data_IF_039681413360
#
_entry.id   IF_039681413360
#
_cell.length_a   1.000
_cell.length_b   1.000
_cell.length_c   1.000
_cell.angle_alpha   90.00
_cell.angle_beta   90.00
_cell.angle_gamma   90.00
#
_symmetry.space_group_name_H-M   'P 1'
#
loop_
_entity.id
_entity.type
_entity.pdbx_description
1 polymer ?
#
# COMPACT_ATOMS: atom_id res chain seq x y z
N UNK A 1 -17.12 4.01 21.89
CA UNK A 1 -17.69 3.93 20.75
C UNK A 1 -16.25 4.89 20.27
N UNK A 2 -15.44 4.41 19.41
CA UNK A 2 -14.03 5.02 18.89
C UNK A 2 -14.74 5.52 17.79
N UNK A 3 -14.50 6.35 17.02
CA UNK A 3 -14.71 7.13 15.90
C UNK A 3 -13.05 6.92 15.56
N UNK A 4 -12.58 5.88 14.68
CA UNK A 4 -11.55 5.77 13.79
C UNK A 4 -11.40 6.41 12.46
N UNK A 5 -10.96 8.20 12.91
CA UNK A 5 -10.95 8.88 11.72
C UNK A 5 -9.99 8.36 10.51
N UNK A 6 -10.44 8.34 9.38
CA UNK A 6 -10.23 8.22 7.97
C UNK A 6 -9.06 9.18 7.54
N UNK A 7 -8.39 9.65 8.49
CA UNK A 7 -7.44 10.38 7.86
C UNK A 7 -6.16 10.41 7.52
N UNK A 8 -5.80 9.26 8.14
CA UNK A 8 -4.57 8.98 7.62
C UNK A 8 -4.10 7.68 6.42
N UNK A 9 -5.21 7.35 5.51
CA UNK A 9 -5.30 6.55 4.41
C UNK A 9 -5.45 7.86 3.24
N UNK A 10 -6.17 8.11 3.16
CA UNK A 10 -6.23 9.25 2.14
C UNK A 10 -4.47 9.95 1.57
N UNK A 11 -3.85 10.65 3.25
CA UNK A 11 -2.65 10.71 2.71
C UNK A 11 -1.58 10.04 2.37
N UNK A 12 -1.60 9.04 2.46
CA UNK A 12 -0.94 7.92 2.59
C UNK A 12 -1.08 7.36 0.81
N UNK A 13 -2.35 7.77 0.48
CA UNK A 13 -2.23 7.59 -0.94
C UNK A 13 -1.83 8.48 -1.87
N UNK A 14 -2.01 9.64 -1.80
CA UNK A 14 -1.53 11.15 -2.51
C UNK A 14 0.02 10.82 -2.35
N UNK A 15 0.82 10.54 -1.24
CA UNK A 15 1.90 10.52 -1.27
C UNK A 15 2.48 9.13 -1.88
N UNK A 16 2.03 8.00 -2.80
CA UNK A 16 2.61 6.74 -3.26
C UNK A 16 2.42 7.22 -4.92
N UNK A 17 1.16 7.97 -5.17
CA UNK A 17 1.31 8.87 -6.45
C UNK A 17 2.68 9.41 -6.53
N UNK A 18 2.92 10.12 -5.88
CA UNK A 18 4.14 11.33 -5.66
C UNK A 18 5.45 10.84 -6.01
N UNK A 19 5.60 9.29 -5.29
CA UNK A 19 6.47 8.32 -5.44
C UNK A 19 6.45 7.78 -6.37
N UNK A 20 6.13 7.94 -7.49
CA UNK A 20 5.91 6.69 -8.52
C UNK A 20 6.19 7.53 -9.44
N UNK A 21 5.37 8.90 -9.56
CA UNK A 21 5.54 9.80 -10.67
C UNK A 21 6.46 10.94 -10.71
N UNK A 22 7.16 11.08 -9.59
CA UNK A 22 8.78 11.82 -9.45
C UNK A 22 8.40 13.07 -8.99
N UNK A 23 7.04 13.44 -9.05
CA UNK A 23 6.48 14.98 -8.17
C UNK A 23 7.08 15.37 -7.07
N UNK A 24 7.23 14.12 -6.32
CA UNK A 24 8.03 13.92 -4.82
C UNK A 24 9.36 14.42 -4.61
N UNK A 25 10.22 14.74 -5.72
CA UNK A 25 11.88 15.50 -5.77
C UNK A 25 12.37 15.19 -4.44
N UNK A 26 12.30 15.60 -3.42
CA UNK A 26 12.55 15.98 -2.33
C UNK A 26 12.39 14.46 -1.39
N UNK A 27 11.27 13.40 -1.60
CA UNK A 27 11.04 12.52 -1.09
C UNK A 27 12.77 11.25 -1.74
N UNK A 28 13.18 11.34 -2.29
CA UNK A 28 14.83 10.71 -3.00
C UNK A 28 15.51 11.42 -2.57
N UNK A 29 15.67 12.31 -1.65
CA UNK A 29 16.79 13.22 -1.22
C UNK A 29 16.91 13.19 0.41
N UNK A 30 15.59 13.28 0.94
CA UNK A 30 15.85 12.74 2.21
C UNK A 30 15.79 11.59 2.87
N UNK A 31 15.99 10.53 1.99
CA UNK A 31 15.93 9.29 2.13
C UNK A 31 18.08 9.12 2.43
N UNK A 32 18.90 9.99 1.89
CA UNK A 32 20.05 9.74 2.02
C UNK A 32 20.70 10.21 2.67
N UNK A 33 20.36 10.78 3.55
CA UNK A 33 21.52 11.48 4.94
C UNK A 33 20.82 10.80 6.69
N UNK A 34 21.39 10.14 7.16
CA UNK A 34 21.25 9.86 8.65
C UNK A 34 20.15 9.72 8.78
N UNK A 35 19.48 8.90 8.35
CA UNK A 35 17.77 8.78 8.59
C UNK A 35 17.14 7.74 10.00
N UNK A 36 16.24 8.21 10.38
CA UNK A 36 15.83 6.92 11.30
C UNK A 36 15.41 5.75 10.84
N UNK A 37 16.15 4.69 12.14
CA UNK A 37 15.78 3.62 11.96
C UNK A 37 14.94 2.79 12.89
N UNK A 38 14.11 1.78 12.02
CA UNK A 38 13.23 1.29 12.53
C UNK A 38 13.91 -0.54 12.82
N UNK A 39 12.79 -0.44 14.12
CA UNK A 39 13.16 -2.10 14.46
C UNK A 39 11.57 -2.46 13.78
N UNK A 40 11.50 -4.27 13.82
CA UNK A 40 10.51 -4.85 13.36
C UNK A 40 8.89 -4.52 14.19
N UNK A 41 9.27 -4.35 15.28
CA UNK A 41 8.28 -4.27 16.11
C UNK A 41 7.74 -3.01 15.72
N UNK A 42 8.60 -1.78 15.69
CA UNK A 42 7.92 -0.39 15.31
C UNK A 42 7.12 -0.44 14.10
N UNK A 43 7.97 -1.18 13.24
CA UNK A 43 7.12 -1.40 11.88
C UNK A 43 5.98 -2.26 11.76
N UNK A 44 5.61 -2.65 12.82
CA UNK A 44 4.69 -4.27 12.63
C UNK A 44 3.40 -3.09 13.82
N UNK A 45 3.92 -2.26 14.18
CA UNK A 45 3.10 -1.56 15.27
C UNK A 45 2.12 0.00 14.02
N UNK A 46 3.22 0.58 13.32
CA UNK A 46 2.57 1.37 12.61
C UNK A 46 1.46 0.88 11.55
N UNK A 47 2.20 0.16 11.02
CA UNK A 47 1.70 -0.89 9.66
C UNK A 47 0.89 -1.51 10.36
N UNK A 48 0.11 -1.62 11.46
CA UNK A 48 -0.58 -3.21 11.87
C UNK A 48 -0.65 -4.22 10.99
N UNK A 49 0.81 -4.77 11.49
CA UNK A 49 1.09 -5.78 10.14
C UNK A 49 1.69 -6.80 11.74
N UNK A 50 1.71 -8.23 11.36
CA UNK A 50 2.59 -9.34 12.19
C UNK A 50 4.12 -9.44 12.08
N UNK A 51 4.60 -9.52 13.31
CA UNK A 51 6.62 -10.15 12.48
C UNK A 51 6.57 -10.84 11.39
N UNK A 52 5.33 -12.05 11.61
CA UNK A 52 5.81 -13.27 10.71
C UNK A 52 5.50 -12.04 9.08
N UNK A 53 4.94 -11.01 8.86
CA UNK A 53 3.93 -10.59 7.51
C UNK A 53 5.22 -9.77 7.11
N UNK A 54 6.13 -9.53 8.06
CA UNK A 54 7.16 -8.59 7.64
C UNK A 54 8.64 -9.31 7.43
N UNK A 55 8.76 -10.47 8.07
CA UNK A 55 10.01 -11.27 8.07
C UNK A 55 9.59 -12.02 6.69
N UNK A 56 8.44 -12.24 6.14
CA UNK A 56 8.09 -12.55 4.70
C UNK A 56 8.21 -11.99 3.59
N UNK A 57 7.83 -10.29 4.20
CA UNK A 57 8.46 -9.38 2.91
C UNK A 57 10.17 -9.58 2.64
N UNK A 58 10.62 -9.58 4.03
CA UNK A 58 12.01 -9.81 3.66
C UNK A 58 12.53 -10.79 3.48
N UNK A 59 11.79 -12.05 3.44
CA UNK A 59 12.27 -13.86 2.77
C UNK A 59 11.85 -13.38 1.29
N UNK A 60 10.96 -12.47 0.72
CA UNK A 60 10.85 -12.47 -0.53
C UNK A 60 11.70 -11.17 -1.37
N UNK A 61 12.70 -10.39 -0.76
CA UNK A 61 13.34 -9.51 -0.79
C UNK A 61 12.82 -8.21 -1.28
N UNK A 62 11.69 -7.79 -0.81
CA UNK A 62 10.89 -6.45 -0.69
C UNK A 62 11.31 -5.90 0.22
N UNK A 63 11.88 -6.32 1.89
CA UNK A 63 12.26 -5.49 2.27
C UNK A 63 14.11 -5.90 2.81
N UNK A 64 14.96 -5.31 2.77
CA UNK A 64 16.53 -5.15 3.38
C UNK A 64 16.69 -4.95 4.28
N UNK A 65 16.67 -5.12 5.38
CA UNK A 65 16.90 -4.76 7.23
C UNK A 65 18.85 -5.11 7.18
N UNK A 66 19.30 -3.81 7.84
CA UNK A 66 20.68 -4.50 8.57
C UNK A 66 20.26 -5.14 9.64
N UNK A 67 21.26 -5.72 9.84
CA UNK A 67 21.25 -6.79 11.09
C UNK A 67 22.43 -5.98 12.45
N UNK A 68 22.05 -5.66 13.25
CA UNK A 68 22.98 -5.26 14.34
C UNK A 68 23.05 -6.70 15.51
N UNK A 69 23.64 -7.45 15.26
CA UNK A 69 23.82 -8.88 16.15
C UNK A 69 22.56 -9.39 15.50
N UNK A 70 22.02 -10.03 16.58
CA UNK A 70 20.20 -10.54 16.61
C UNK A 70 19.04 -9.18 15.58
N UNK A 71 19.22 -8.47 15.80
CA UNK A 71 18.50 -7.07 15.58
C UNK A 71 18.32 -7.05 14.20
N UNK A 72 17.06 -6.29 13.78
CA UNK A 72 16.77 -6.23 12.37
C UNK A 72 16.66 -4.71 12.51
N UNK A 73 17.30 -4.27 11.52
CA UNK A 73 17.06 -2.48 11.63
C UNK A 73 16.74 -1.78 10.22
N UNK A 74 15.37 -1.20 10.24
CA UNK A 74 15.10 -1.26 8.42
C UNK A 74 15.33 0.39 8.57
N UNK A 75 15.74 0.89 7.37
CA UNK A 75 15.63 2.46 7.44
C UNK A 75 14.64 3.43 6.75
N UNK A 76 14.96 4.26 6.07
CA UNK A 76 13.99 4.84 5.24
C UNK A 76 13.25 4.99 4.25
N UNK A 77 14.04 3.91 3.38
CA UNK A 77 14.23 3.02 2.18
C UNK A 77 12.88 2.25 2.54
N UNK A 78 12.84 1.06 3.48
CA UNK A 78 12.50 -0.03 3.73
C UNK A 78 10.89 0.43 4.07
N UNK A 79 11.10 1.75 5.06
CA UNK A 79 9.92 2.43 5.58
C UNK A 79 8.80 2.36 3.96
N UNK A 80 9.73 2.92 2.74
CA UNK A 80 9.13 3.54 1.83
C UNK A 80 8.55 2.18 1.36
N UNK A 81 9.37 1.44 0.71
CA UNK A 81 9.51 -0.05 0.39
C UNK A 81 7.64 -1.41 0.82
N UNK A 82 8.04 -0.56 2.12
CA UNK A 82 6.79 -1.80 2.75
C UNK A 82 5.19 -0.17 2.42
N UNK A 83 5.24 0.51 2.36
CA UNK A 83 4.64 1.47 2.02
C UNK A 83 3.70 0.70 0.34
N UNK A 84 4.68 1.01 -0.12
CA UNK A 84 4.87 0.51 -1.73
C UNK A 84 3.99 -0.82 -1.74
N UNK A 85 4.61 -2.02 -1.05
CA UNK A 85 4.20 -3.71 -0.57
C UNK A 85 2.69 -3.19 -0.08
N UNK A 86 2.53 -2.89 0.86
CA UNK A 86 1.11 -2.27 1.41
C UNK A 86 0.06 -1.90 0.56
N UNK A 87 0.25 -1.15 -0.59
CA UNK A 87 -0.59 -0.05 -1.81
C UNK A 87 -0.61 -1.50 -2.49
N UNK A 88 0.35 -2.28 -3.05
CA UNK A 88 0.61 -3.06 -4.13
C UNK A 88 -0.87 -4.09 -3.51
N UNK A 89 -0.51 -4.72 -2.28
CA UNK A 89 -1.24 -5.72 -1.51
C UNK A 89 -2.93 -5.28 -1.99
N UNK A 90 -2.71 -3.89 -1.07
CA UNK A 90 -4.00 -3.72 -1.59
C UNK A 90 -4.83 -3.70 -2.86
N UNK A 91 -4.36 -3.38 -3.71
CA UNK A 91 -5.07 -3.47 -4.95
C UNK A 91 -4.92 -4.64 -5.82
N UNK A 92 -4.15 -5.71 -5.05
CA UNK A 92 -4.25 -6.91 -5.47
C UNK A 92 -3.00 -7.39 -6.79
N UNK A 93 -2.23 -6.21 -6.39
CA UNK A 93 -0.49 -7.13 -7.03
C UNK A 93 -0.26 -8.02 -6.31
N UNK A 94 0.64 -8.85 -7.48
CA UNK A 94 1.53 -9.91 -6.90
C UNK A 94 2.62 -9.16 -6.28
N UNK A 95 3.28 -10.35 -5.89
CA UNK A 95 4.47 -10.40 -5.55
C UNK A 95 5.79 -9.61 -6.10
N UNK A 96 5.84 -9.83 -7.33
CA UNK A 96 6.60 -9.77 -8.67
C UNK A 96 6.13 -7.98 -9.04
N UNK A 97 4.96 -7.68 -9.03
CA UNK A 97 4.17 -6.67 -9.51
C UNK A 97 4.89 -5.53 -8.53
N UNK A 98 5.06 -6.06 -7.20
CA UNK A 98 4.97 -5.33 -6.15
C UNK A 98 6.35 -5.00 -6.17
N UNK A 99 7.15 -5.79 -6.65
CA UNK A 99 8.64 -5.77 -7.06
C UNK A 99 9.10 -4.81 -7.94
N UNK A 100 8.43 -4.72 -9.05
CA UNK A 100 8.35 -3.24 -10.16
C UNK A 100 7.67 -1.92 -9.44
N UNK A 101 7.14 -1.86 -8.57
CA UNK A 101 6.67 -0.70 -8.07
C UNK A 101 8.07 -0.12 -7.06
N UNK A 102 8.64 -1.15 -6.62
CA UNK A 102 9.96 -0.69 -5.88
C UNK A 102 10.70 -0.56 -6.80
N UNK A 103 11.26 -1.09 -7.52
CA UNK A 103 12.09 -0.75 -8.69
C UNK A 103 11.60 0.50 -9.69
N UNK A 104 10.91 0.73 -9.56
CA UNK A 104 10.21 1.94 -10.61
C UNK A 104 10.58 3.13 -9.80
N UNK A 105 10.21 3.26 -8.21
CA UNK A 105 10.47 4.35 -7.16
C UNK A 105 12.11 4.34 -7.10
N UNK A 106 12.94 3.20 -6.77
CA UNK A 106 14.06 3.44 -6.80
C UNK A 106 15.09 4.01 -7.87
N UNK A 107 14.63 3.37 -8.98
CA UNK A 107 15.78 3.62 -10.51
C UNK A 107 14.79 4.74 -11.19
N UNK A 108 13.52 5.43 -11.13
CA UNK A 108 12.84 5.91 -12.01
C UNK A 108 12.27 5.00 -12.95
N UNK A 109 11.76 5.17 -13.92
CA UNK A 109 11.25 5.46 -15.22
C UNK A 109 12.89 4.95 -15.89
N UNK A 110 13.05 3.68 -16.23
CA UNK A 110 14.38 3.38 -17.04
C UNK A 110 14.16 2.27 -18.62
N UNK A 111 13.40 1.86 -18.45
CA UNK A 111 12.63 1.46 -19.81
C UNK A 111 11.21 1.54 -19.92
N UNK A 112 11.09 1.99 -20.98
CA UNK A 112 9.76 2.75 -21.74
C UNK A 112 8.71 1.40 -21.82
N UNK A 113 8.97 0.62 -22.10
CA UNK A 113 8.41 -0.73 -22.18
C UNK A 113 7.99 -1.44 -20.67
N UNK A 114 8.70 -1.53 -19.76
CA UNK A 114 8.22 -2.08 -18.36
C UNK A 114 7.42 -0.84 -17.88
N UNK A 115 7.11 0.44 -18.32
CA UNK A 115 6.67 1.36 -17.25
C UNK A 115 5.34 1.59 -17.92
N UNK A 116 4.91 1.05 -19.58
CA UNK A 116 3.72 1.17 -20.30
C UNK A 116 3.20 -0.58 -19.37
N UNK A 117 3.80 -1.61 -19.43
CA UNK A 117 3.39 -2.62 -18.59
C UNK A 117 2.71 -2.47 -17.21
N UNK A 118 3.35 -1.47 -16.66
CA UNK A 118 2.62 -1.03 -15.28
C UNK A 118 1.74 -0.43 -15.47
N UNK A 119 1.93 0.58 -16.58
CA UNK A 119 0.40 1.39 -16.33
C UNK A 119 -0.56 0.68 -16.93
N UNK A 120 -0.74 -0.63 -17.70
CA UNK A 120 -1.21 -1.53 -18.26
C UNK A 120 -1.90 -2.52 -16.72
N UNK A 121 -0.93 -2.83 -16.11
CA UNK A 121 -1.35 -3.13 -15.11
C UNK A 121 -2.36 -2.34 -14.21
N UNK A 122 -2.56 -1.23 -14.40
CA UNK A 122 -2.90 -0.46 -12.99
C UNK A 122 -4.49 -0.03 -13.78
N UNK A 123 -4.51 0.21 -15.17
CA UNK A 123 -5.36 0.06 -15.28
C UNK A 123 -6.70 -1.01 -15.37
N UNK A 124 -5.67 -2.19 -15.40
CA UNK A 124 -6.89 -3.15 -15.71
C UNK A 124 -7.17 -3.50 -13.87
N UNK A 125 -6.41 -2.96 -12.94
CA UNK A 125 -6.85 -3.61 -11.34
C UNK A 125 -7.53 -1.69 -11.07
N UNK A 126 -8.03 -0.89 -11.92
CA UNK A 126 -8.67 0.07 -11.65
C UNK A 126 -10.10 -0.32 -12.02
N UNK A 127 -10.40 -0.84 -13.50
CA UNK A 127 -11.28 -2.13 -13.90
C UNK A 127 -12.10 -2.51 -13.35
N UNK A 128 -10.83 -3.62 -12.51
CA UNK A 128 -11.46 -4.27 -11.42
C UNK A 128 -12.11 -3.92 -10.16
N UNK A 129 -11.11 -3.10 -9.81
CA UNK A 129 -11.94 -2.35 -8.57
C UNK A 129 -12.88 -1.54 -8.87
N UNK A 130 -13.43 -0.83 -9.73
CA UNK A 130 -14.49 0.08 -10.10
C UNK A 130 -15.44 -0.65 -10.20
N UNK A 131 -15.37 -2.21 -10.95
CA UNK A 131 -16.61 -3.68 -11.13
C UNK A 131 -17.15 -3.39 -9.94
N UNK A 132 -15.82 -4.11 -8.82
CA UNK A 132 -16.21 -4.23 -7.01
C UNK A 132 -17.15 -3.64 -6.79
N UNK A 133 -16.55 -2.36 -6.99
CA UNK A 133 -17.17 -0.77 -6.01
C UNK A 133 -18.69 -1.17 -6.49
N UNK A 134 -19.03 -1.34 -7.86
CA UNK A 134 -20.23 -1.43 -8.47
C UNK A 134 -21.61 -2.41 -7.74
N UNK A 135 -21.04 -3.44 -7.70
CA UNK A 135 -21.23 -4.34 -7.02
C UNK A 135 -21.85 -4.58 -5.90
N UNK A 136 -20.66 -3.90 -4.99
CA UNK A 136 -20.52 -3.98 -3.27
C UNK A 136 -22.10 -2.48 -3.35
N UNK A 137 -21.76 -1.17 -4.38
CA UNK A 137 -22.76 -0.02 -3.68
C UNK A 137 -24.70 -0.87 -4.19
N UNK A 138 -24.73 -1.80 -4.95
CA UNK A 138 -26.15 -2.52 -5.55
C UNK A 138 -26.39 -2.97 -4.14
N UNK A 139 -25.06 -4.00 -3.65
CA UNK A 139 -25.71 -4.51 -2.26
C UNK A 139 -26.23 -3.71 -1.51
N UNK A 140 -25.30 -2.81 -1.19
CA UNK A 140 -25.55 -1.41 0.08
C UNK A 140 -27.00 -0.79 -0.18
N UNK A 141 -27.38 -0.67 -1.33
CA UNK A 141 -28.92 -0.15 -1.78
C UNK A 141 -30.29 -1.56 -1.34
N UNK A 142 -29.59 -2.50 -1.81
CA UNK A 142 -30.33 -3.31 -1.46
C UNK A 142 -30.64 -3.84 0.00
N UNK A 143 -29.98 -3.90 0.92
CA UNK A 143 -29.63 -4.27 2.27
C UNK A 143 -30.82 -2.94 2.91
N UNK A 144 -30.55 -1.75 2.30
CA UNK A 144 -31.24 -0.30 2.56
C UNK A 144 -32.57 -0.49 2.50
N UNK A 145 -33.04 -0.81 1.20
CA UNK A 145 -34.28 -1.27 0.58
C UNK A 145 -34.99 -2.12 1.66
N UNK A 146 -34.37 -3.16 2.54
CA UNK A 146 -34.67 -4.64 2.89
C UNK A 146 -35.29 -3.93 4.58
N UNK A 147 -34.05 -3.35 5.05
CA UNK A 147 -34.26 -2.45 6.30
C UNK A 147 -35.47 -1.85 6.51
N UNK A 148 -35.74 -1.07 5.55
CA UNK A 148 -36.71 0.09 5.29
C UNK A 148 -37.65 -0.62 5.69
N UNK A 149 -37.98 -1.49 4.68
CA UNK A 149 -39.59 -2.67 4.70
C UNK A 149 -39.90 -3.09 6.05
N UNK A 150 -38.59 -3.76 6.43
CA UNK A 150 -38.70 -4.32 7.67
C UNK A 150 -39.08 -3.70 8.74
N UNK A 151 -38.58 -2.16 8.83
CA UNK A 151 -38.91 -1.41 9.87
C UNK A 151 -40.58 -0.74 9.80
N UNK A 152 -41.35 -0.95 8.58
CA UNK A 152 -42.81 -0.44 8.83
C UNK A 152 -43.38 -1.73 9.56
N UNK A 153 -44.25 -1.25 10.15
CA UNK A 153 -45.24 -2.30 11.20
C UNK A 153 -46.26 -2.65 9.94
N UNK A 154 -46.50 -3.44 10.48
CA UNK A 154 -47.16 -4.57 9.34
C UNK A 154 -49.03 -3.77 10.05
N UNK A 155 -49.32 -3.57 8.37
CA UNK A 155 -51.06 -3.42 8.35
C UNK A 155 -52.03 -3.67 9.31
#
# INVERSE_FOLDING_TARGET
MSKRSNAPEQAADVAIADLLTGAGGNARRENQTGGQLYRIGDLSEEFDLTLRALRFYEDKGLLSPRRAGVTRLYDNKDHTRLRLVLFGRRIGFTLGEMGQLISVWENGITDPAETENLRQRFKEKLHELEKKKNEIDRSVEELRAILARMARPPI
#
